data_IF_943648921711
#
_entry.id   IF_943648921711
#
_cell.length_a   1.000
_cell.length_b   1.000
_cell.length_c   1.000
_cell.angle_alpha   90.00
_cell.angle_beta   90.00
_cell.angle_gamma   90.00
#
_symmetry.space_group_name_H-M   'P 1'
#
loop_
_entity.id
_entity.type
_entity.pdbx_description
1 polymer ?
#
# COMPACT_ATOMS: atom_id res chain seq x y z
N UNK A 1 46.43 26.81 -56.38
CA UNK A 1 46.68 27.35 -55.55
C UNK A 1 45.93 28.49 -55.61
N UNK A 2 44.83 28.88 -54.74
CA UNK A 2 44.33 28.42 -53.49
C UNK A 2 42.78 28.26 -52.94
N UNK A 3 42.70 27.35 -52.17
CA UNK A 3 42.15 27.02 -51.10
C UNK A 3 40.65 27.39 -50.66
N UNK A 4 39.75 26.48 -50.27
CA UNK A 4 38.43 25.87 -49.07
C UNK A 4 37.42 26.40 -48.96
N UNK A 5 36.46 25.93 -48.80
CA UNK A 5 35.47 25.78 -47.82
C UNK A 5 34.96 23.96 -48.05
N UNK A 6 35.26 23.41 -47.02
CA UNK A 6 35.04 22.38 -46.35
C UNK A 6 33.78 23.02 -45.68
N UNK A 7 32.98 22.28 -45.41
CA UNK A 7 32.00 22.50 -44.43
C UNK A 7 31.17 21.11 -44.42
N UNK A 8 31.84 19.82 -44.28
CA UNK A 8 31.14 18.49 -44.03
C UNK A 8 30.45 18.74 -43.14
N UNK A 9 28.66 18.62 -43.35
CA UNK A 9 27.39 18.48 -42.27
C UNK A 9 27.85 17.24 -41.68
N UNK A 10 28.07 16.81 -40.13
CA UNK A 10 28.74 16.56 -39.41
C UNK A 10 27.31 15.46 -39.39
N UNK A 11 27.56 13.70 -39.82
CA UNK A 11 26.39 13.20 -39.34
C UNK A 11 27.06 13.03 -37.73
N UNK A 12 26.00 13.57 -37.12
CA UNK A 12 26.10 13.63 -35.26
C UNK A 12 24.61 12.74 -35.27
N UNK A 13 23.96 11.67 -35.93
CA UNK A 13 22.86 10.56 -35.34
C UNK A 13 22.93 8.93 -35.17
N UNK A 14 23.96 9.21 -34.68
CA UNK A 14 24.52 7.41 -34.20
C UNK A 14 25.40 7.56 -32.48
N UNK A 15 24.10 7.82 -31.61
CA UNK A 15 24.90 7.77 -30.62
C UNK A 15 23.79 8.14 -29.59
N UNK A 16 22.29 7.97 -29.58
CA UNK A 16 21.03 8.13 -28.28
C UNK A 16 20.35 6.83 -27.95
N UNK A 17 20.54 5.56 -28.62
CA UNK A 17 20.17 4.81 -27.87
C UNK A 17 21.38 3.19 -27.38
N UNK A 18 21.36 4.32 -25.74
CA UNK A 18 22.67 3.39 -25.15
C UNK A 18 21.55 1.89 -24.79
N UNK A 19 21.84 0.69 -24.53
CA UNK A 19 21.19 -0.44 -24.35
C UNK A 19 20.30 -0.05 -22.94
N UNK A 20 19.18 -0.30 -22.94
CA UNK A 20 17.80 -0.16 -21.92
C UNK A 20 18.63 -0.88 -21.20
N UNK A 21 19.80 -0.28 -20.09
CA UNK A 21 19.86 -0.99 -18.34
C UNK A 21 18.77 -2.31 -18.07
N UNK A 22 19.00 -3.64 -18.31
CA UNK A 22 18.08 -4.59 -18.20
C UNK A 22 18.18 -5.19 -16.51
N UNK A 23 18.75 -4.39 -15.55
CA UNK A 23 18.81 -4.50 -14.75
C UNK A 23 18.34 -3.83 -13.42
N UNK A 24 17.03 -3.54 -13.64
CA UNK A 24 16.00 -3.40 -12.69
C UNK A 24 14.84 -4.41 -12.80
N UNK A 25 15.01 -4.69 -11.04
CA UNK A 25 14.30 -6.50 -10.94
C UNK A 25 13.08 -6.17 -11.67
N UNK A 26 13.03 -7.57 -12.77
CA UNK A 26 11.53 -7.70 -13.10
C UNK A 26 10.66 -8.60 -12.28
N UNK A 27 10.44 -7.28 -11.31
CA UNK A 27 8.92 -7.66 -10.75
C UNK A 27 7.78 -7.61 -12.06
N UNK A 28 7.05 -8.89 -11.48
CA UNK A 28 5.92 -9.29 -12.57
C UNK A 28 5.19 -7.85 -12.41
N UNK A 29 4.73 -7.61 -13.80
CA UNK A 29 3.85 -6.74 -13.84
C UNK A 29 2.04 -6.81 -13.24
N UNK A 30 1.68 -8.22 -12.73
CA UNK A 30 0.59 -8.06 -12.45
C UNK A 30 0.04 -7.50 -11.51
N UNK A 31 -0.81 -6.65 -11.17
CA UNK A 31 -1.64 -6.10 -10.19
C UNK A 31 -1.65 -6.88 -8.78
N UNK A 32 -1.31 -5.99 -7.44
CA UNK A 32 -1.49 -6.69 -6.36
C UNK A 32 -3.31 -6.05 -5.77
N UNK A 33 -2.73 -6.80 -4.53
CA UNK A 33 -4.18 -6.21 -3.35
C UNK A 33 -3.40 -5.64 -2.52
N UNK A 34 -3.76 -4.71 -1.64
CA UNK A 34 -3.94 -3.95 -0.44
C UNK A 34 -4.69 -3.78 0.29
N UNK A 35 -4.77 -4.75 1.23
CA UNK A 35 -6.34 -4.77 2.33
C UNK A 35 -4.97 -4.46 3.96
N UNK A 36 -6.46 -4.30 4.84
CA UNK A 36 -5.77 -3.87 6.12
C UNK A 36 -6.93 -3.25 7.16
N UNK A 37 -7.01 -2.77 7.90
CA UNK A 37 -7.81 -2.20 8.92
C UNK A 37 -7.34 -0.63 9.47
N UNK A 38 -7.91 0.34 9.72
CA UNK A 38 -8.16 1.61 10.09
C UNK A 38 -8.42 1.77 11.39
N UNK A 39 -7.42 2.14 12.31
CA UNK A 39 -8.10 1.95 13.84
C UNK A 39 -8.67 2.91 13.89
N UNK A 40 -7.88 4.27 13.46
CA UNK A 40 -8.36 5.77 13.62
C UNK A 40 -7.16 6.59 12.97
N UNK A 41 -7.44 7.84 13.25
CA UNK A 41 -7.39 9.00 12.73
C UNK A 41 -6.56 9.83 13.88
N UNK A 42 -4.94 10.26 14.08
CA UNK A 42 -4.40 10.89 15.12
C UNK A 42 -4.97 12.25 14.70
N UNK A 43 -5.50 12.80 15.90
CA UNK A 43 -5.72 14.00 16.32
C UNK A 43 -7.10 14.68 15.35
N UNK A 44 -7.86 13.43 15.45
CA UNK A 44 -9.08 13.40 14.67
C UNK A 44 -9.94 14.04 16.10
N UNK A 45 -10.71 15.20 16.24
CA UNK A 45 -11.61 15.46 17.08
C UNK A 45 -12.19 14.50 17.78
N UNK A 46 -12.53 14.39 19.18
CA UNK A 46 -13.28 13.38 19.89
C UNK A 46 -14.57 14.26 20.28
N UNK A 47 -15.68 13.46 20.98
CA UNK A 47 -16.62 13.44 21.44
C UNK A 47 -16.98 14.19 22.44
N UNK A 48 -17.79 15.14 22.98
CA UNK A 48 -17.28 15.43 24.38
C UNK A 48 -17.51 14.76 25.54
N UNK A 49 -18.60 13.56 25.22
CA UNK A 49 -18.52 12.41 25.98
C UNK A 49 -18.25 11.01 24.78
N UNK A 50 -17.00 10.20 25.65
CA UNK A 50 -16.38 9.29 24.89
C UNK A 50 -16.80 7.79 25.66
N UNK A 51 -18.02 7.36 25.28
CA UNK A 51 -18.89 5.62 25.43
C UNK A 51 -18.16 5.16 23.89
N UNK A 52 -18.04 3.95 24.48
CA UNK A 52 -17.80 3.11 23.05
C UNK A 52 -18.91 3.01 22.23
N UNK A 53 -20.45 3.74 22.24
CA UNK A 53 -21.05 3.80 20.89
C UNK A 53 -20.48 5.37 20.11
N UNK A 54 -20.46 6.19 21.50
CA UNK A 54 -20.36 7.59 20.26
C UNK A 54 -18.53 7.87 19.62
N UNK A 55 -17.50 7.05 20.64
CA UNK A 55 -16.51 6.32 19.15
C UNK A 55 -17.09 5.86 18.14
N UNK A 56 -18.00 4.88 18.08
CA UNK A 56 -17.63 3.76 17.16
C UNK A 56 -18.56 4.94 16.16
N UNK A 57 -19.76 5.68 16.12
CA UNK A 57 -20.98 6.40 15.67
C UNK A 57 -19.38 7.35 15.03
N UNK A 58 -18.92 7.92 15.58
CA UNK A 58 -17.60 8.96 15.13
C UNK A 58 -16.50 8.33 14.16
N UNK A 59 -15.90 7.15 14.76
CA UNK A 59 -14.96 5.97 13.60
C UNK A 59 -16.10 5.85 12.24
N UNK A 60 -17.37 5.69 12.47
CA UNK A 60 -18.12 5.35 11.14
C UNK A 60 -18.31 6.65 10.26
N UNK A 61 -18.45 7.67 10.44
CA UNK A 61 -18.59 9.02 10.54
C UNK A 61 -17.45 9.34 9.93
N UNK A 62 -16.14 9.16 10.19
CA UNK A 62 -15.18 9.54 9.54
C UNK A 62 -14.18 8.50 8.63
N UNK A 63 -14.70 7.05 8.88
CA UNK A 63 -14.05 6.33 7.41
C UNK A 63 -14.95 6.58 6.51
N UNK A 64 -16.19 6.53 6.63
CA UNK A 64 -16.97 6.71 5.27
C UNK A 64 -16.97 8.04 4.62
N UNK A 65 -16.07 9.19 5.33
CA UNK A 65 -15.77 10.33 4.10
C UNK A 65 -14.10 10.56 4.42
N UNK A 66 -13.41 9.11 4.44
CA UNK A 66 -12.03 9.17 4.00
C UNK A 66 -11.72 8.46 2.94
N UNK A 67 -11.37 9.46 1.88
CA UNK A 67 -10.84 9.45 1.03
C UNK A 67 -9.10 8.76 0.53
N UNK A 68 -9.39 7.63 -0.45
CA UNK A 68 -7.87 6.86 -1.03
C UNK A 68 -7.69 7.81 -1.89
N UNK A 69 -6.41 7.29 -2.67
CA UNK A 69 -5.37 7.89 -3.32
C UNK A 69 -4.41 6.91 -3.68
N UNK A 70 -4.62 6.23 -4.77
CA UNK A 70 -3.12 5.60 -5.23
C UNK A 70 -2.52 5.69 -6.13
N UNK A 71 -1.10 6.28 -5.64
CA UNK A 71 -0.54 7.55 -6.41
C UNK A 71 0.08 6.92 -8.15
N UNK A 72 0.05 7.37 -9.09
CA UNK A 72 0.19 7.21 -10.73
C UNK A 72 -0.79 5.74 -10.88
N UNK A 73 -1.96 5.63 -10.14
CA UNK A 73 -2.86 4.23 -10.60
C UNK A 73 -4.29 4.77 -10.83
N UNK A 74 -4.58 5.50 -11.80
CA UNK A 74 -6.01 5.93 -11.77
C UNK A 74 -7.19 4.37 -12.10
N UNK A 75 -6.96 3.54 -12.02
CA UNK A 75 -7.32 2.24 -12.64
C UNK A 75 -7.87 1.20 -10.84
N UNK A 76 -7.15 1.72 -9.84
CA UNK A 76 -7.05 1.18 -9.15
C UNK A 76 -8.62 1.07 -8.37
N UNK A 77 -9.42 -0.10 -8.14
CA UNK A 77 -10.59 -0.24 -7.28
C UNK A 77 -10.46 -0.86 -5.80
N UNK A 78 -11.81 -0.67 -5.60
CA UNK A 78 -12.11 -0.92 -3.89
C UNK A 78 -12.07 0.34 -2.87
N UNK A 79 -12.19 0.47 -2.08
CA UNK A 79 -12.34 1.34 -1.05
C UNK A 79 -12.17 1.21 0.44
N UNK A 80 -12.79 1.92 1.44
CA UNK A 80 -13.19 1.84 2.89
C UNK A 80 -14.18 1.69 3.22
N UNK A 81 -14.73 0.61 3.90
CA UNK A 81 -15.84 0.50 4.50
C UNK A 81 -15.83 1.15 6.04
N UNK A 82 -16.99 0.95 6.12
CA UNK A 82 -17.64 2.37 7.37
C UNK A 82 -17.21 1.69 8.50
N UNK A 83 -16.14 0.58 9.22
CA UNK A 83 -16.01 -0.09 9.89
C UNK A 83 -14.10 0.13 9.94
N UNK A 84 -13.44 0.87 9.18
CA UNK A 84 -12.40 0.90 8.99
C UNK A 84 -11.88 0.03 7.94
N UNK A 85 -12.31 -1.09 7.38
CA UNK A 85 -11.44 -1.96 7.12
C UNK A 85 -11.26 -1.16 5.32
N UNK A 86 -9.99 -1.24 4.93
CA UNK A 86 -10.11 -1.02 3.38
C UNK A 86 -9.87 -2.39 2.39
N UNK A 87 -9.83 -2.07 1.25
CA UNK A 87 -9.38 -3.22 0.36
C UNK A 87 -9.02 -2.38 -0.93
N UNK A 88 -7.84 -2.55 -1.35
CA UNK A 88 -7.58 -2.00 -3.09
C UNK A 88 -7.09 -3.12 -3.45
N UNK A 89 -7.47 -2.86 -4.91
CA UNK A 89 -7.10 -4.17 -5.80
C UNK A 89 -7.21 -3.64 -7.15
N UNK A 90 -6.19 -3.85 -8.30
CA UNK A 90 -5.15 -3.72 -9.49
C UNK A 90 -4.86 -2.54 -9.38
N UNK A 91 -3.86 -2.45 -7.95
CA UNK A 91 -2.65 -1.52 -7.67
C UNK A 91 -1.58 -1.92 -8.30
N UNK A 92 -0.55 -1.33 -9.08
CA UNK A 92 0.55 -1.88 -9.68
C UNK A 92 1.54 -2.16 -8.57
N UNK A 93 2.16 -3.10 -8.86
CA UNK A 93 3.76 -3.75 -8.33
C UNK A 93 4.40 -2.63 -8.00
N UNK A 94 5.82 -2.82 -7.25
CA UNK A 94 6.92 -1.69 -6.94
C UNK A 94 6.90 -1.29 -6.20
N UNK A 95 6.88 -0.48 -6.14
CA UNK A 95 7.08 0.87 -5.48
C UNK A 95 5.43 1.67 -5.23
N UNK A 96 5.02 2.05 -4.60
CA UNK A 96 3.97 2.61 -4.49
C UNK A 96 3.66 3.27 -3.18
N UNK A 97 2.61 4.40 -2.86
CA UNK A 97 2.21 5.49 -2.02
C UNK A 97 1.05 5.28 -2.27
N UNK A 98 0.18 5.09 -1.31
CA UNK A 98 -1.09 5.27 -1.07
C UNK A 98 -1.21 5.95 0.19
N UNK A 99 -2.10 6.90 -0.48
CA UNK A 99 -2.84 8.51 -0.02
C UNK A 99 -3.93 8.13 0.98
N UNK A 100 -4.30 8.49 1.88
CA UNK A 100 -5.60 8.09 2.96
C UNK A 100 -5.58 9.60 3.25
N UNK A 101 -6.96 10.24 3.36
CA UNK A 101 -7.63 11.81 3.24
C UNK A 101 -8.46 11.54 4.06
N UNK A 102 -8.37 12.07 5.30
CA UNK A 102 -9.72 11.89 6.64
C UNK A 102 -9.95 13.28 6.61
N UNK A 103 -11.50 13.67 6.82
CA UNK A 103 -11.80 15.02 6.95
C UNK A 103 -10.82 15.68 8.41
N UNK A 104 -11.00 16.74 8.10
CA UNK A 104 -10.26 17.56 9.42
C UNK A 104 -8.68 16.81 10.04
N UNK A 105 -7.90 16.39 9.25
CA UNK A 105 -7.12 15.74 9.05
C UNK A 105 -5.70 15.68 8.37
N UNK A 106 -4.39 15.75 8.50
CA UNK A 106 -3.77 15.67 7.56
C UNK A 106 -3.61 14.73 6.69
N UNK A 107 -3.37 14.11 5.40
CA UNK A 107 -3.24 12.83 4.85
C UNK A 107 -1.94 12.13 5.25
N UNK A 108 -2.14 10.70 5.12
CA UNK A 108 -1.68 9.87 5.77
C UNK A 108 -0.76 8.95 4.45
N UNK A 109 0.22 8.31 4.73
CA UNK A 109 0.81 7.63 3.43
C UNK A 109 1.13 7.01 3.79
N UNK A 110 0.52 5.40 3.33
CA UNK A 110 1.40 4.16 3.40
C UNK A 110 1.91 4.00 2.20
N UNK A 111 3.47 3.94 2.50
CA UNK A 111 4.64 3.52 1.49
C UNK A 111 4.64 2.02 1.22
N UNK A 112 5.00 1.26 0.34
CA UNK A 112 5.41 0.07 0.13
C UNK A 112 6.16 0.17 -1.12
N UNK A 113 7.28 -0.62 -0.87
CA UNK A 113 8.55 -0.79 -1.77
C UNK A 113 8.98 -2.14 -1.66
N UNK A 114 9.35 -2.40 -3.23
CA UNK A 114 9.59 -3.80 -3.63
C UNK A 114 8.34 -4.38 -3.90
N UNK A 115 7.15 -4.59 -3.53
CA UNK A 115 6.18 -5.16 -3.97
C UNK A 115 6.14 -6.15 -4.90
N UNK A 116 6.28 -7.38 -4.74
CA UNK A 116 5.88 -8.40 -5.82
C UNK A 116 5.16 -8.30 -6.76
N UNK A 117 4.45 -8.46 -8.14
CA UNK A 117 3.43 -8.89 -8.94
C UNK A 117 2.24 -10.23 -8.29
N UNK A 118 1.33 -9.74 -8.29
CA UNK A 118 0.09 -10.33 -8.02
C UNK A 118 0.36 -11.09 -6.54
N UNK A 119 0.96 -10.14 -5.28
CA UNK A 119 0.79 -10.10 -4.36
C UNK A 119 -0.15 -9.53 -3.58
N UNK A 120 -0.53 -10.18 -2.40
CA UNK A 120 -1.46 -9.26 -1.15
C UNK A 120 -0.92 -8.78 -0.09
N UNK A 121 -1.17 -8.12 -0.18
CA UNK A 121 -0.32 -7.17 1.00
C UNK A 121 -1.02 -7.30 2.26
N UNK A 122 -1.18 -7.26 3.41
CA UNK A 122 -2.06 -7.63 4.25
C UNK A 122 -1.19 -6.57 5.65
N UNK A 123 -2.26 -5.50 5.77
CA UNK A 123 -1.86 -4.50 7.06
C UNK A 123 -3.59 -4.21 8.21
N UNK A 124 -2.88 -5.54 9.21
CA UNK A 124 -4.06 -5.61 9.90
C UNK A 124 -4.65 -4.84 10.75
N UNK A 125 -3.55 -3.83 11.58
CA UNK A 125 -4.25 -2.56 12.23
C UNK A 125 -3.32 -1.46 11.95
N UNK A 126 -3.61 0.21 11.77
CA UNK A 126 -3.01 0.90 11.32
C UNK A 126 -3.64 2.42 11.86
N UNK A 127 -3.05 3.11 12.46
CA UNK A 127 -3.25 4.07 12.46
C UNK A 127 -3.09 5.42 11.75
N UNK A 128 -3.74 6.48 10.85
CA UNK A 128 -3.23 7.39 10.50
C UNK A 128 -2.65 8.25 10.86
N UNK A 129 -1.65 9.02 10.66
CA UNK A 129 -0.93 9.76 11.15
C UNK A 129 -0.96 11.20 9.70
N UNK A 130 -0.26 12.29 10.53
CA UNK A 130 0.21 13.13 9.61
C UNK A 130 1.55 12.11 8.48
N UNK A 131 0.99 12.44 7.42
CA UNK A 131 2.29 12.17 6.36
C UNK A 131 2.82 10.71 6.37
N UNK A 132 2.45 9.84 7.01
CA UNK A 132 2.74 8.42 7.50
C UNK A 132 1.24 7.38 8.50
N UNK A 133 1.81 6.41 7.94
CA UNK A 133 1.28 5.48 8.90
C UNK A 133 1.94 5.05 9.52
N UNK A 134 1.31 4.56 11.39
CA UNK A 134 1.67 3.44 12.40
C UNK A 134 1.29 2.30 12.44
N UNK A 135 1.81 1.07 11.83
CA UNK A 135 1.86 -0.05 12.10
C UNK A 135 1.49 -0.13 13.43
N UNK A 136 0.07 -0.61 13.89
CA UNK A 136 -0.42 -1.21 15.48
C UNK A 136 -0.08 -2.67 15.06
N UNK A 137 -0.24 -3.39 14.93
CA UNK A 137 0.45 -5.12 14.52
C UNK A 137 1.74 -5.03 13.61
N UNK A 138 2.78 -4.30 13.94
CA UNK A 138 4.04 -4.96 12.47
C UNK A 138 4.19 -6.29 12.38
N UNK A 139 4.01 -7.49 13.65
CA UNK A 139 4.24 -8.71 13.35
C UNK A 139 3.63 -9.32 12.60
N UNK A 140 1.73 -8.86 12.33
CA UNK A 140 1.18 -9.48 12.08
C UNK A 140 0.93 -9.02 10.13
N UNK A 141 1.49 -8.14 9.85
CA UNK A 141 1.53 -7.30 8.56
C UNK A 141 2.40 -8.90 8.19
N UNK A 142 1.30 -8.97 6.65
CA UNK A 142 2.09 -10.24 5.78
C UNK A 142 2.36 -9.37 4.04
N UNK A 143 2.99 -10.06 3.43
CA UNK A 143 2.89 -10.09 1.93
C UNK A 143 3.06 -11.06 1.42
N UNK A 144 2.33 -12.20 0.84
CA UNK A 144 1.67 -13.38 -0.05
C UNK A 144 1.72 -13.29 -1.52
N UNK A 145 2.34 -14.10 -1.78
CA UNK A 145 2.24 -14.63 -3.27
C UNK A 145 1.21 -16.08 -3.48
N UNK A 146 -0.02 -15.86 -4.34
CA UNK A 146 -0.53 -17.01 -4.98
C UNK A 146 0.36 -17.94 -5.49
N UNK A 147 0.17 -19.33 -4.91
CA UNK A 147 1.36 -20.52 -5.53
C UNK A 147 0.74 -21.67 -5.43
N UNK A 148 0.95 -22.70 -6.87
CA UNK A 148 0.78 -23.89 -6.35
C UNK A 148 1.52 -24.96 -5.69
N UNK A 149 1.43 -24.53 -4.48
CA UNK A 149 2.38 -25.54 -2.90
C UNK A 149 1.33 -26.32 -2.13
N UNK A 150 1.96 -26.88 -1.28
CA UNK A 150 0.94 -27.40 -0.54
C UNK A 150 0.71 -26.87 0.75
N UNK A 151 2.00 -25.84 1.36
CA UNK A 151 2.04 -25.29 2.47
C UNK A 151 2.66 -24.21 2.43
N UNK A 152 2.62 -22.65 2.87
CA UNK A 152 3.56 -21.59 2.71
C UNK A 152 5.12 -21.97 2.95
N UNK A 153 5.72 -21.24 2.31
CA UNK A 153 7.05 -20.91 2.21
C UNK A 153 7.64 -19.57 2.11
N UNK A 154 8.84 -19.56 2.59
CA UNK A 154 9.39 -17.95 2.85
C UNK A 154 10.18 -18.03 1.05
N UNK A 155 9.89 -17.03 0.70
CA UNK A 155 10.61 -16.96 -0.56
C UNK A 155 11.93 -15.66 -0.17
N UNK A 156 12.86 -15.39 -1.14
CA UNK A 156 14.44 -14.89 -0.74
C UNK A 156 13.98 -13.35 -1.14
N UNK A 157 12.61 -13.08 -1.20
CA UNK A 157 12.51 -11.45 -1.70
C UNK A 157 11.76 -11.31 -0.06
N UNK A 158 11.95 -9.33 0.15
CA UNK A 158 11.63 -8.94 1.03
C UNK A 158 11.09 -7.70 0.78
N UNK A 159 9.64 -7.42 0.94
CA UNK A 159 9.32 -6.20 0.75
C UNK A 159 9.32 -5.20 2.11
N UNK A 160 9.02 -4.08 1.43
CA UNK A 160 8.71 -2.95 2.75
C UNK A 160 7.37 -2.19 2.65
N UNK A 161 6.65 -2.39 3.80
CA UNK A 161 5.56 -1.82 4.11
C UNK A 161 5.75 -0.82 5.51
N UNK A 162 4.81 0.57 4.68
CA UNK A 162 5.18 1.51 5.95
C UNK A 162 6.54 1.31 6.60
N UNK A 163 7.60 1.40 5.95
CA UNK A 163 9.08 1.68 6.70
C UNK A 163 9.57 0.03 7.51
N UNK A 164 8.59 -0.98 7.62
CA UNK A 164 8.83 -2.30 8.31
C UNK A 164 8.93 -3.35 6.83
N UNK A 165 10.38 -4.26 7.32
CA UNK A 165 10.78 -5.40 6.21
C UNK A 165 9.92 -6.11 6.59
N UNK A 166 9.27 -6.62 5.28
CA UNK A 166 8.09 -8.23 5.47
C UNK A 166 8.56 -9.27 4.59
N UNK A 167 8.91 -10.28 5.36
CA UNK A 167 9.48 -11.17 4.02
C UNK A 167 7.78 -11.81 2.99
N UNK A 168 8.57 -12.12 2.05
CA UNK A 168 7.05 -12.51 0.70
C UNK A 168 7.53 -14.06 0.86
N UNK A 169 6.15 -14.14 1.05
CA UNK A 169 5.32 -15.45 1.77
C UNK A 169 4.83 -16.32 0.29
N UNK A 170 5.39 -17.47 0.01
CA UNK A 170 4.67 -17.92 -1.32
C UNK A 170 3.92 -18.62 0.08
N UNK A 171 2.38 -18.93 -0.80
CA UNK A 171 1.10 -19.15 0.06
C UNK A 171 0.03 -20.45 -0.86
N UNK A 172 -0.20 -21.26 -0.32
CA UNK A 172 -1.38 -21.72 -1.36
C UNK A 172 -2.65 -21.04 -2.00
N UNK A 173 -3.19 -21.12 -2.84
CA UNK A 173 -4.03 -20.56 -3.72
C UNK A 173 -5.17 -20.56 -2.60
N UNK A 174 -5.50 -21.64 -2.50
CA UNK A 174 -6.98 -22.07 -1.11
C UNK A 174 -6.84 -21.38 0.45
N UNK A 175 -5.57 -21.14 0.57
CA UNK A 175 -5.31 -20.11 1.64
C UNK A 175 -5.11 -18.70 1.53
N UNK A 176 -5.67 -18.06 0.23
CA UNK A 176 -5.65 -16.90 0.02
C UNK A 176 -7.42 -16.23 -0.47
N UNK A 177 -8.02 -17.00 0.26
CA UNK A 177 -9.36 -17.22 -0.68
C UNK A 177 -9.58 -15.37 -0.19
N UNK A 178 -9.19 -15.35 0.74
CA UNK A 178 -9.67 -13.57 1.43
C UNK A 178 -9.02 -12.46 0.65
N UNK A 179 -8.15 -12.88 -0.61
CA UNK A 179 -7.60 -11.83 -0.73
C UNK A 179 -8.16 -10.44 -2.10
N UNK A 180 -9.58 -10.86 -1.90
CA UNK A 180 -10.61 -10.31 -2.41
C UNK A 180 -11.62 -9.72 -1.46
N UNK A 181 -11.54 -9.79 -0.42
CA UNK A 181 -12.81 -9.41 0.71
C UNK A 181 -11.95 -8.06 1.43
N UNK A 182 -13.04 -7.47 2.51
CA UNK A 182 -12.49 -6.93 3.37
C UNK A 182 -12.06 -7.74 4.17
N UNK A 183 -10.88 -7.45 5.09
CA UNK A 183 -10.55 -7.90 6.71
C UNK A 183 -11.13 -7.89 7.20
N UNK A 184 -11.49 -8.79 8.11
CA UNK A 184 -12.04 -8.75 10.00
C UNK A 184 -10.91 -7.80 10.93
N UNK A 185 -11.99 -7.22 11.75
CA UNK A 185 -11.52 -6.49 12.24
C UNK A 185 -10.02 -7.03 13.66
N UNK A 186 -9.16 -6.10 13.83
CA UNK A 186 -8.34 -6.55 14.48
C UNK A 186 -8.56 -7.13 15.82
N UNK A 187 -7.77 -8.46 16.32
CA UNK A 187 -8.11 -8.98 17.96
C UNK A 187 -7.90 -8.22 18.74
N UNK A 188 -8.84 -7.88 19.70
CA UNK A 188 -8.11 -7.14 21.19
C UNK A 188 -7.87 -5.83 20.93
N UNK A 189 -7.92 -5.13 19.35
CA UNK A 189 -7.91 -3.54 19.60
C UNK A 189 -9.46 -3.11 20.21
N UNK A 190 -9.74 -3.17 21.49
CA UNK A 190 -11.46 -2.32 21.84
C UNK A 190 -10.61 -1.03 21.57
N UNK A 191 -12.07 -0.53 21.46
CA UNK A 191 -11.90 1.19 21.55
C UNK A 191 -10.79 1.76 22.78
N UNK A 192 -10.13 2.53 22.57
CA UNK A 192 -9.08 3.33 23.18
C UNK A 192 -9.98 3.85 23.79
N UNK A 193 -10.64 3.68 25.01
CA UNK A 193 -11.66 4.57 26.14
C UNK A 193 -10.35 3.89 27.40
N UNK A 194 -9.30 5.38 27.22
CA UNK A 194 -8.77 5.50 28.33
C UNK A 194 -9.99 6.13 28.90
N UNK A 195 -9.96 6.16 30.07
CA UNK A 195 -10.51 6.25 31.32
C UNK A 195 -9.18 6.84 32.12
N UNK A 196 -9.21 7.84 32.66
CA UNK A 196 -8.29 8.63 33.63
C UNK A 196 -9.31 8.60 34.86
#
# INVERSE_FOLDING_TARGET
MPMTARFSLMLLVVAACGPANPNAPQVSKEPISVRGWIVDVAGSPHAPFQTPETEAARRRQLFQSTYVDVENAPYVSGGIAENGAFILLDVPPGNITITFTAPGAPAARLVLKNIPGNADVFVPAMLLKPDSVALLEPKNVKVRLAATIERPTTTNLTANVAGLAVPVMNTPIAQMADRHDYPNPPAGLRPLATVK
#
